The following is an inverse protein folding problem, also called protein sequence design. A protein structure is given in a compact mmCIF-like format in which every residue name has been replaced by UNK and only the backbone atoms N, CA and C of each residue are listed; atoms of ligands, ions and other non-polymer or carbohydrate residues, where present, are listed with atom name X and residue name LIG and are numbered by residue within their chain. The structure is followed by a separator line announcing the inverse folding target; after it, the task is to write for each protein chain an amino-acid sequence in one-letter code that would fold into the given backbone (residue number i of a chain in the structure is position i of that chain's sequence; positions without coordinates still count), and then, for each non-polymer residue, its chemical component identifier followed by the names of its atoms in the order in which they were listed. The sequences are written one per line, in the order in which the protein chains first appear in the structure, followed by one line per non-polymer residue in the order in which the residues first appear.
data_IF_023224694443
#
_entry.id   IF_023224694443
#
_cell.length_a   1.000
_cell.length_b   1.000
_cell.length_c   1.000
_cell.angle_alpha   90.00
_cell.angle_beta   90.00
_cell.angle_gamma   90.00
#
_symmetry.space_group_name_H-M   'P 1'
#
loop_
_entity.id
_entity.type
_entity.pdbx_description
1 polymer ?
#
# COMPACT_ATOMS: atom_id res chain seq x y z
N UNK A 1 -1.20 -1.60 6.76
CA UNK A 1 -1.30 -0.36 7.81
C UNK A 1 -2.00 0.35 6.55
N UNK A 2 -3.03 1.21 7.15
CA UNK A 2 -4.01 2.27 6.31
C UNK A 2 -4.30 3.19 6.23
N UNK A 3 -3.43 4.48 6.58
CA UNK A 3 -3.18 5.56 6.44
C UNK A 3 -1.85 5.99 5.62
N UNK A 4 -1.60 6.56 4.85
CA UNK A 4 -0.24 6.85 4.52
C UNK A 4 0.54 8.29 4.69
N UNK A 5 -0.32 9.09 5.37
CA UNK A 5 -0.27 10.35 6.15
C UNK A 5 0.55 10.13 7.69
N UNK A 6 1.61 10.39 7.88
CA UNK A 6 2.33 9.62 9.33
C UNK A 6 1.77 11.11 10.15
N UNK A 7 1.53 12.06 10.00
CA UNK A 7 0.97 13.29 10.72
C UNK A 7 -0.52 13.35 11.41
N UNK A 8 -1.26 12.65 9.91
CA UNK A 8 -2.16 12.45 10.37
C UNK A 8 -2.50 11.06 11.57
N UNK A 9 -1.37 9.64 10.96
CA UNK A 9 -1.72 8.65 12.07
C UNK A 9 -1.41 8.88 13.90
N UNK A 10 -0.25 9.76 13.34
CA UNK A 10 0.04 10.28 14.95
C UNK A 10 -1.20 11.16 15.31
N UNK A 11 -1.85 12.21 14.72
CA UNK A 11 -3.04 13.03 15.42
C UNK A 11 -3.96 12.06 15.74
N UNK A 12 -4.53 11.11 15.51
CA UNK A 12 -4.89 10.16 16.20
C UNK A 12 -5.30 9.74 16.92
N UNK A 13 -4.35 9.57 17.65
CA UNK A 13 -3.52 9.37 19.35
C UNK A 13 -3.71 9.67 20.12
N UNK A 14 -3.98 9.41 21.23
CA UNK A 14 -4.01 10.71 22.66
C UNK A 14 -2.75 11.48 22.88
N UNK A 15 -2.54 12.42 23.67
CA UNK A 15 -1.96 13.15 23.96
C UNK A 15 -0.50 12.34 24.37
N UNK A 16 -0.84 11.67 25.29
CA UNK A 16 0.27 10.49 26.25
C UNK A 16 0.40 9.22 25.37
N UNK A 17 0.05 9.13 24.79
CA UNK A 17 0.24 7.75 23.37
C UNK A 17 1.39 8.46 22.21
N UNK A 18 0.58 9.55 21.44
CA UNK A 18 1.74 10.39 21.00
C UNK A 18 2.91 10.46 21.66
N UNK A 19 2.76 11.04 22.83
CA UNK A 19 4.19 11.05 23.57
C UNK A 19 5.00 9.87 23.42
N UNK A 20 4.22 8.43 23.44
CA UNK A 20 5.42 7.85 24.11
C UNK A 20 6.10 7.10 22.76
N UNK A 21 5.88 7.84 21.07
CA UNK A 21 6.29 7.43 19.98
C UNK A 21 6.39 8.08 19.62
N UNK A 22 6.81 9.73 19.55
CA UNK A 22 7.37 10.69 19.29
C UNK A 22 8.61 10.59 18.65
N UNK A 23 9.15 9.89 19.09
CA UNK A 23 10.74 9.39 18.80
C UNK A 23 10.95 8.60 17.68
N UNK A 24 9.76 8.36 17.14
CA UNK A 24 9.54 7.19 15.34
C UNK A 24 9.15 8.68 14.48
N UNK A 25 8.77 9.44 14.85
CA UNK A 25 8.78 10.43 13.73
C UNK A 25 10.15 10.57 13.08
N UNK A 26 10.72 10.82 13.26
CA UNK A 26 11.83 11.55 12.56
C UNK A 26 12.60 10.52 11.90
N UNK A 27 12.90 9.22 12.48
CA UNK A 27 13.13 8.63 11.25
C UNK A 27 12.10 7.74 10.35
N UNK A 28 11.16 8.12 10.48
CA UNK A 28 10.31 7.74 9.55
C UNK A 28 10.26 8.81 8.34
N UNK A 29 10.67 9.87 8.86
CA UNK A 29 10.63 11.12 8.00
C UNK A 29 11.37 10.82 7.38
N UNK A 30 12.97 10.75 7.61
CA UNK A 30 14.03 10.69 7.17
C UNK A 30 14.32 9.30 5.85
N UNK A 31 13.76 8.44 6.24
CA UNK A 31 13.16 7.70 5.38
C UNK A 31 12.52 7.67 4.55
N UNK A 32 11.44 8.77 4.16
CA UNK A 32 10.84 9.01 3.19
C UNK A 32 11.22 9.94 2.56
N UNK A 33 11.98 10.92 2.90
CA UNK A 33 12.64 11.92 2.38
C UNK A 33 13.69 11.20 1.30
N UNK A 34 14.50 10.22 1.70
CA UNK A 34 15.50 9.27 1.22
C UNK A 34 14.84 8.48 -0.28
N UNK A 35 14.05 7.95 0.14
CA UNK A 35 13.13 7.25 -0.96
C UNK A 35 12.25 8.22 -2.12
N UNK A 36 12.33 9.80 -1.63
CA UNK A 36 11.93 10.91 -2.46
C UNK A 36 12.90 11.18 -3.25
N UNK A 37 14.18 11.57 -2.62
CA UNK A 37 15.46 12.03 -3.54
C UNK A 37 16.27 11.51 -3.76
N UNK A 38 16.53 10.12 -3.64
CA UNK A 38 17.66 9.07 -4.25
C UNK A 38 17.63 8.15 -5.10
N UNK A 39 18.26 7.97 -5.87
CA UNK A 39 18.10 6.73 -7.06
C UNK A 39 16.80 5.84 -6.76
N UNK A 40 15.45 5.51 -7.27
CA UNK A 40 15.20 4.35 -6.65
C UNK A 40 15.69 3.19 -7.46
N UNK A 41 15.99 2.16 -6.48
CA UNK A 41 16.33 1.02 -6.28
C UNK A 41 15.61 -0.38 -5.68
N UNK A 42 15.27 -1.26 -6.31
CA UNK A 42 15.04 -2.54 -4.96
C UNK A 42 15.94 -2.25 -3.95
N UNK A 43 17.25 -2.12 -3.89
CA UNK A 43 18.03 -2.33 -2.68
C UNK A 43 17.69 -1.30 -1.70
N UNK A 44 17.10 -0.09 -2.28
CA UNK A 44 17.04 1.10 -1.68
C UNK A 44 16.31 1.13 -0.57
N UNK A 45 15.03 0.68 -1.40
CA UNK A 45 13.68 0.03 -0.92
C UNK A 45 13.42 -0.29 0.19
N UNK A 46 14.47 -1.58 0.20
CA UNK A 46 14.54 -2.81 1.41
C UNK A 46 15.42 -2.39 2.55
N UNK A 47 16.78 -1.25 1.81
CA UNK A 47 17.57 -0.23 3.32
C UNK A 47 16.35 0.39 4.05
N UNK A 48 15.54 1.33 3.37
CA UNK A 48 14.32 2.03 3.78
C UNK A 48 13.35 1.35 4.55
N UNK A 49 12.98 0.17 3.94
CA UNK A 49 12.02 -0.68 4.67
C UNK A 49 12.99 -1.14 6.12
N UNK A 50 13.56 -2.05 6.20
CA UNK A 50 14.59 -2.11 7.29
C UNK A 50 14.80 -0.96 8.32
N UNK A 51 14.82 0.22 8.03
CA UNK A 51 15.37 1.58 8.75
C UNK A 51 13.63 1.68 9.74
N UNK A 52 12.92 1.79 8.54
CA UNK A 52 11.24 2.29 9.03
C UNK A 52 10.70 1.04 9.71
N UNK A 53 11.02 0.25 9.82
CA UNK A 53 9.89 -1.05 10.13
C UNK A 53 9.64 -0.76 11.81
N UNK A 54 10.71 -0.77 12.68
CA UNK A 54 10.67 -0.56 13.89
C UNK A 54 9.88 0.65 14.66
N UNK A 55 10.50 2.03 14.01
CA UNK A 55 9.51 3.08 14.11
C UNK A 55 7.88 2.64 13.81
N UNK A 56 7.90 2.12 12.24
CA UNK A 56 6.47 1.91 12.10
C UNK A 56 5.13 0.98 13.01
N UNK A 57 6.60 0.24 13.25
CA UNK A 57 5.51 -0.99 14.51
C UNK A 57 5.26 -0.75 15.87
N UNK A 58 5.96 0.88 16.35
CA UNK A 58 5.92 1.51 17.20
C UNK A 58 4.64 2.04 17.26
N UNK A 59 4.43 2.90 16.19
CA UNK A 59 3.25 3.54 16.04
C UNK A 59 1.91 2.85 15.95
N UNK A 60 2.10 1.78 15.06
CA UNK A 60 1.08 0.85 14.75
C UNK A 60 0.69 0.38 16.25
N UNK A 61 1.21 0.19 17.00
CA UNK A 61 1.35 -0.96 18.03
C UNK A 61 0.55 -0.04 18.98
N UNK A 62 0.95 1.44 18.86
CA UNK A 62 0.04 2.51 19.83
C UNK A 62 -1.20 2.64 19.32
N UNK A 63 -1.35 2.44 17.95
CA UNK A 63 -2.49 3.10 17.42
C UNK A 63 -3.50 1.69 17.53
N UNK A 64 -2.93 0.72 17.27
CA UNK A 64 -4.26 -1.02 17.79
C UNK A 64 -4.22 -0.78 19.34
N UNK A 65 -3.86 -0.27 19.95
CA UNK A 65 -4.09 -0.07 21.43
C UNK A 65 -5.03 0.85 21.61
N UNK A 66 -5.07 1.98 20.83
CA UNK A 66 -6.36 2.70 21.28
C UNK A 66 -7.59 2.34 20.28
N UNK A 67 -7.29 1.87 19.01
CA UNK A 67 -8.46 0.79 18.14
C UNK A 67 -9.71 0.16 18.89
N UNK A 68 -9.15 -0.49 20.33
CA UNK A 68 -9.73 -1.46 21.48
C UNK A 68 -10.93 -1.03 21.94
N UNK A 69 -10.79 0.08 22.06
CA UNK A 69 -12.28 0.59 22.93
C UNK A 69 -12.92 1.11 21.60
N UNK A 70 -13.09 1.21 20.21
CA UNK A 70 -13.71 2.07 19.31
C UNK A 70 -13.81 1.20 17.91
N UNK A 71 -13.31 0.24 17.62
CA UNK A 71 -12.64 -0.48 16.50
C UNK A 71 -13.51 -0.39 15.22
N UNK A 72 -14.80 0.23 15.45
CA UNK A 72 -15.65 0.54 14.11
C UNK A 72 -15.54 1.95 13.96
N UNK A 73 -15.28 2.73 14.63
CA UNK A 73 -15.25 4.68 14.14
C UNK A 73 -13.45 4.74 14.14
N UNK A 74 -12.64 4.01 14.43
CA UNK A 74 -11.37 3.46 14.33
C UNK A 74 -11.23 2.97 12.32
N UNK A 75 -11.88 2.38 12.12
CA UNK A 75 -12.18 1.73 11.05
C UNK A 75 -12.40 2.48 10.17
N UNK A 76 -13.51 3.34 10.56
CA UNK A 76 -14.23 4.70 9.66
C UNK A 76 -13.34 5.63 9.40
N UNK A 77 -12.24 6.06 10.51
CA UNK A 77 -11.26 7.36 10.19
C UNK A 77 -10.56 6.90 9.43
N UNK A 78 -9.95 5.63 9.66
CA UNK A 78 -8.75 4.95 9.04
C UNK A 78 -8.73 5.29 7.62
N UNK A 79 -10.21 4.34 7.05
CA UNK A 79 -10.79 4.39 5.58
C UNK A 79 -10.72 5.87 4.75
N UNK A 80 -11.62 6.58 5.85
CA UNK A 80 -11.60 7.93 5.67
C UNK A 80 -9.92 8.48 4.99
N UNK A 81 -9.39 8.42 5.88
CA UNK A 81 -8.02 9.19 5.62
C UNK A 81 -6.88 8.71 4.32
N UNK A 82 -7.16 6.99 4.32
CA UNK A 82 -6.66 6.58 3.47
C UNK A 82 -7.22 7.25 1.84
N UNK A 83 -8.60 7.05 1.81
CA UNK A 83 -9.22 7.62 0.64
C UNK A 83 -8.96 9.05 0.42
N UNK A 84 -8.88 10.07 1.37
CA UNK A 84 -7.81 11.68 1.26
C UNK A 84 -6.72 11.28 0.92
N UNK A 85 -6.15 10.25 1.32
CA UNK A 85 -4.49 10.06 0.44
C UNK A 85 -4.15 10.03 -0.69
N UNK A 86 -5.42 8.59 -1.18
CA UNK A 86 -5.60 8.51 -2.47
C UNK A 86 -5.89 9.50 -3.27
N UNK A 87 -6.92 10.30 -3.24
CA UNK A 87 -7.59 11.78 -3.64
C UNK A 87 -6.07 12.55 -3.95
N UNK A 88 -5.24 12.69 -3.12
CA UNK A 88 -4.11 13.40 -3.41
C UNK A 88 -3.58 12.74 -4.20
N UNK A 89 -2.96 11.80 -3.87
CA UNK A 89 -1.97 10.92 -4.94
C UNK A 89 -3.23 10.86 -6.24
N UNK A 90 -3.78 10.90 -6.51
CA UNK A 90 -4.93 11.28 -7.94
C UNK A 90 -4.59 12.08 -8.84
N UNK A 91 -4.68 13.28 -7.96
CA UNK A 91 -4.17 14.66 -8.48
C UNK A 91 -3.00 15.22 -9.04
N UNK A 92 -2.07 14.23 -8.27
CA UNK A 92 -0.75 14.41 -8.83
C UNK A 92 -0.19 13.75 -9.83
N UNK A 93 -0.41 12.34 -9.89
CA UNK A 93 -0.07 11.58 -10.94
C UNK A 93 -0.20 11.75 -12.50
N UNK A 94 0.77 11.79 -12.95
CA UNK A 94 0.97 12.44 -14.65
C UNK A 94 -0.43 11.80 -15.72
N UNK A 95 -0.16 10.54 -15.63
CA UNK A 95 -1.19 9.56 -16.72
C UNK A 95 -2.00 8.87 -15.52
N UNK A 96 -3.35 8.42 -16.84
CA UNK A 96 -4.12 7.12 -16.61
C UNK A 96 -3.48 6.35 -15.99
N UNK A 97 -2.74 5.66 -16.55
CA UNK A 97 -2.07 4.58 -16.36
C UNK A 97 -1.61 4.27 -14.92
N UNK A 98 -0.72 5.02 -14.31
CA UNK A 98 -0.11 5.45 -13.32
C UNK A 98 -1.54 5.55 -12.21
N UNK A 99 -2.90 6.27 -11.98
CA UNK A 99 -3.80 6.49 -11.73
C UNK A 99 -4.86 5.07 -11.24
N UNK A 100 -4.60 4.36 -12.55
CA UNK A 100 -4.85 2.91 -12.84
C UNK A 100 -4.44 2.12 -11.59
N UNK A 101 -3.15 1.65 -11.82
CA UNK A 101 -2.03 1.67 -10.88
C UNK A 101 -2.43 1.39 -9.42
N UNK A 102 -2.78 3.34 -9.29
CA UNK A 102 -3.17 3.62 -7.43
C UNK A 102 -4.17 2.42 -7.18
N UNK A 103 -5.38 2.58 -8.04
CA UNK A 103 -6.70 2.23 -7.88
C UNK A 103 -6.66 0.29 -7.51
N UNK A 104 -5.92 -0.16 -8.03
CA UNK A 104 -5.47 -1.43 -7.70
C UNK A 104 -4.75 -1.75 -6.32
N UNK A 105 -3.69 -0.56 -5.79
CA UNK A 105 -3.05 -0.34 -4.74
C UNK A 105 -3.77 -0.53 -3.83
N UNK A 106 -5.03 0.74 -3.78
CA UNK A 106 -5.58 1.35 -3.06
C UNK A 106 -6.60 0.53 -2.41
N UNK A 107 -7.17 0.00 -3.47
CA UNK A 107 -8.06 -1.44 -3.97
C UNK A 107 -8.06 -2.29 -2.98
N UNK A 108 -6.74 -3.18 -3.20
CA UNK A 108 -6.23 -4.99 -2.78
C UNK A 108 -6.01 -4.01 -0.99
N UNK A 109 -5.41 -2.70 -0.54
CA UNK A 109 -5.37 -2.79 0.83
C UNK A 109 -6.25 -2.34 1.61
N UNK A 110 -7.52 -2.07 1.12
CA UNK A 110 -8.51 -1.72 1.79
C UNK A 110 -9.04 -3.14 1.63
N UNK A 111 -9.72 -3.96 0.73
CA UNK A 111 -9.30 -5.38 1.15
C UNK A 111 -8.70 -5.96 2.55
N UNK A 112 -7.49 -5.63 2.19
CA UNK A 112 -6.52 -6.30 3.27
C UNK A 112 -6.73 -5.67 4.89
N UNK A 113 -7.46 -4.12 4.61
CA UNK A 113 -7.83 -3.53 5.61
C UNK A 113 -9.11 -4.16 6.16
N UNK A 114 -10.51 -4.29 5.59
CA UNK A 114 -11.72 -5.16 5.84
C UNK A 114 -11.25 -6.04 6.46
N UNK A 115 -10.71 -7.42 5.94
CA UNK A 115 -10.26 -8.63 6.40
C UNK A 115 -9.55 -8.40 7.98
N UNK A 116 -8.43 -7.47 8.56
CA UNK A 116 -7.68 -7.39 9.48
C UNK A 116 -8.87 -6.71 10.41
N UNK A 117 -9.27 -5.86 10.25
CA UNK A 117 -10.72 -5.45 11.36
C UNK A 117 -11.30 -6.23 11.39
N UNK A 118 -12.29 -6.97 10.00
CA UNK A 118 -12.94 -8.53 10.70
C UNK A 118 -12.70 -9.43 11.45
N UNK A 119 -11.64 -9.74 11.96
CA UNK A 119 -10.42 -10.45 12.51
C UNK A 119 -10.86 -10.07 14.02
N UNK A 120 -9.77 -8.44 13.58
CA UNK A 120 -9.97 -8.13 15.35
C UNK A 120 -10.99 -7.72 16.01
N UNK A 121 -12.04 -7.87 15.17
CA UNK A 121 -13.74 -7.13 15.76
C UNK A 121 -13.96 -8.82 16.28
N UNK A 122 -13.67 -9.97 15.69
CA UNK A 122 -14.21 -11.00 15.93
C UNK A 122 -13.17 -11.72 17.34
N UNK A 123 -11.97 -11.56 17.28
CA UNK A 123 -11.37 -12.54 18.10
C UNK A 123 -10.46 -11.54 19.48
N UNK A 124 -11.71 -10.15 19.46
CA UNK A 124 -11.09 -9.17 20.49
C UNK A 124 -9.71 -8.80 20.26
N UNK A 125 -9.26 -8.03 20.95
CA UNK A 125 -7.80 -7.11 20.88
C UNK A 125 -6.79 -8.23 21.12
N UNK A 126 -6.14 -8.71 20.40
CA UNK A 126 -5.23 -9.76 20.53
C UNK A 126 -3.84 -9.10 20.70
N UNK A 127 -3.23 -8.84 21.36
CA UNK A 127 -2.33 -8.48 22.08
C UNK A 127 -0.61 -8.09 21.26
N UNK A 128 -1.10 -7.87 19.97
CA UNK A 128 -0.37 -8.09 18.75
C UNK A 128 0.64 -6.57 19.60
N UNK A 129 1.98 -7.07 20.03
CA UNK A 129 2.38 -6.16 20.76
C UNK A 129 3.80 -5.61 19.32
N UNK A 130 4.71 -4.69 20.07
CA UNK A 130 5.66 -3.96 18.92
C UNK A 130 6.85 -5.25 18.35
N UNK A 131 6.81 -6.14 18.97
CA UNK A 131 7.76 -7.23 18.84
C UNK A 131 7.23 -8.12 17.85
N UNK A 132 5.72 -8.47 18.13
CA UNK A 132 4.89 -9.58 16.91
C UNK A 132 4.94 -8.52 15.67
N UNK A 133 5.05 -7.45 15.66
CA UNK A 133 5.03 -6.61 14.65
C UNK A 133 6.71 -6.85 13.72
N UNK A 134 7.53 -6.28 14.76
CA UNK A 134 8.74 -6.40 14.04
C UNK A 134 9.11 -7.93 13.77
N UNK A 135 8.71 -8.88 14.78
CA UNK A 135 9.12 -9.98 14.31
C UNK A 135 8.43 -10.64 12.87
N UNK A 136 7.08 -10.14 12.79
CA UNK A 136 6.32 -10.65 11.47
C UNK A 136 7.14 -9.89 10.33
N UNK A 137 7.81 -8.26 10.69
CA UNK A 137 8.12 -7.82 9.37
C UNK A 137 9.52 -8.14 9.06
N UNK A 138 10.09 -9.17 9.69
CA UNK A 138 11.13 -9.85 9.06
C UNK A 138 10.68 -11.04 8.18
N UNK A 139 9.62 -11.90 8.23
CA UNK A 139 8.93 -12.34 7.40
C UNK A 139 8.99 -11.91 5.65
N UNK A 140 9.54 -12.93 4.76
CA UNK A 140 9.52 -12.03 3.72
C UNK A 140 8.12 -11.36 3.35
N UNK A 141 6.42 -12.06 3.64
CA UNK A 141 5.54 -11.54 3.40
C UNK A 141 4.88 -10.93 4.06
N UNK A 142 5.24 -10.35 5.37
CA UNK A 142 4.81 -9.26 5.85
C UNK A 142 5.95 -7.97 5.47
N UNK A 143 6.88 -8.31 5.55
CA UNK A 143 7.97 -7.39 4.80
C UNK A 143 7.44 -7.02 3.47
N UNK A 144 6.95 -8.01 2.62
CA UNK A 144 6.46 -7.14 1.28
C UNK A 144 4.99 -6.60 1.52
N UNK A 145 4.91 -6.42 2.53
CA UNK A 145 3.48 -5.53 3.06
C UNK A 145 3.74 -4.06 3.64
N UNK A 146 5.14 -4.20 4.46
CA UNK A 146 5.28 -3.08 4.80
C UNK A 146 5.90 -2.58 3.77
N UNK A 147 6.67 -2.94 2.47
CA UNK A 147 7.47 -2.06 1.48
C UNK A 147 6.27 -1.63 0.27
N UNK A 148 5.18 -1.77 0.29
CA UNK A 148 4.39 -1.36 -0.44
C UNK A 148 3.71 0.18 0.88
N UNK A 149 3.83 -0.52 2.15
CA UNK A 149 2.94 0.47 2.87
C UNK A 149 4.69 1.94 2.93
N UNK A 150 5.35 1.48 3.08
CA UNK A 150 6.38 2.82 2.47
C UNK A 150 6.90 3.36 1.53
N UNK A 151 6.89 2.76 0.40
CA UNK A 151 6.44 3.28 -0.71
C UNK A 151 5.60 4.19 -1.03
N UNK A 152 3.95 4.21 -0.35
CA UNK A 152 2.87 5.04 -0.44
C UNK A 152 2.97 5.77 0.15
N UNK A 153 3.48 5.41 1.55
CA UNK A 153 3.90 6.79 2.48
C UNK A 153 4.88 8.02 1.64
N UNK A 154 5.88 7.46 1.42
CA UNK A 154 6.84 8.41 0.40
C UNK A 154 6.35 8.96 -0.75
N UNK A 155 5.47 8.18 -1.54
CA UNK A 155 4.53 9.02 -2.51
C UNK A 155 3.66 9.92 -1.96
N UNK A 156 2.92 9.84 -0.98
CA UNK A 156 2.19 10.84 -0.47
C UNK A 156 2.94 11.97 0.09
N UNK A 157 3.98 11.67 0.67
CA UNK A 157 5.21 12.11 1.48
C UNK A 157 5.64 13.39 0.03
N UNK A 158 5.73 12.69 -1.02
CA UNK A 158 6.41 13.58 -2.04
C UNK A 158 5.40 14.34 -3.36
N UNK A 159 3.78 13.83 -2.80
CA UNK A 159 2.88 14.81 -3.04
C UNK A 159 2.60 16.19 -2.37
N UNK A 160 2.69 16.02 -1.11
CA UNK A 160 3.05 16.89 -0.38
C UNK A 160 3.89 18.23 -0.63
N UNK A 161 4.69 18.10 -0.88
CA UNK A 161 5.98 18.86 -1.05
C UNK A 161 6.37 19.36 -2.58
N UNK A 162 5.54 19.23 -3.13
CA UNK A 162 5.31 19.10 -4.57
C UNK A 162 6.10 19.02 -5.21
N UNK A 163 7.22 17.79 -5.19
CA UNK A 163 7.94 17.37 -6.26
C UNK A 163 7.56 16.31 -7.40
N UNK A 164 8.33 16.27 -8.11
CA UNK A 164 8.28 15.53 -9.24
C UNK A 164 6.79 14.49 -9.55
N UNK A 165 5.68 14.47 -10.28
CA UNK A 165 4.69 13.49 -10.49
C UNK A 165 5.60 12.17 -11.07
N UNK A 166 6.56 12.02 -11.56
CA UNK A 166 7.24 10.73 -11.95
C UNK A 166 7.85 10.13 -10.77
N UNK A 167 8.25 11.35 -9.77
CA UNK A 167 8.60 10.15 -8.46
C UNK A 167 7.29 9.68 -8.08
N UNK A 168 6.23 10.11 -7.89
CA UNK A 168 5.07 9.76 -6.82
C UNK A 168 4.59 8.11 -7.84
N UNK A 169 4.85 8.68 -9.00
CA UNK A 169 4.00 7.40 -9.99
C UNK A 169 5.46 5.79 -9.65
N UNK A 170 6.59 6.27 -9.85
CA UNK A 170 7.98 5.41 -9.50
C UNK A 170 7.41 4.77 -8.27
N UNK A 171 6.97 5.16 -7.05
CA UNK A 171 6.76 4.95 -5.85
C UNK A 171 5.45 3.86 -5.61
N UNK A 172 4.37 4.19 -6.30
CA UNK A 172 3.22 3.61 -6.52
C UNK A 172 3.24 2.63 -7.54
N UNK A 173 4.01 2.58 -8.73
CA UNK A 173 4.95 1.26 -9.51
C UNK A 173 5.30 0.06 -8.61
N UNK A 174 6.15 0.67 -7.49
CA UNK A 174 7.04 -0.22 -6.67
C UNK A 174 5.90 -0.69 -5.83
N UNK A 175 4.79 0.24 -5.55
CA UNK A 175 4.13 -0.40 -4.51
C UNK A 175 3.11 -1.23 -5.14
N UNK A 176 2.71 -1.92 -6.51
CA UNK A 176 1.87 -2.39 -6.94
C UNK A 176 2.76 -3.75 -7.46
N UNK A 177 4.05 -3.99 -7.54
CA UNK A 177 4.76 -4.29 -7.75
C UNK A 177 4.80 -5.22 -6.50
N UNK A 178 5.31 -5.11 -5.61
CA UNK A 178 5.00 -5.52 -3.53
C UNK A 178 3.83 -6.29 -3.72
N UNK A 179 2.61 -5.67 -4.02
CA UNK A 179 1.11 -5.89 -3.91
C UNK A 179 1.08 -7.09 -4.77
N UNK A 180 1.62 -7.37 -6.30
CA UNK A 180 1.24 -8.58 -7.03
C UNK A 180 2.03 -10.01 -6.13
N UNK A 181 2.94 -9.59 -5.51
CA UNK A 181 3.92 -10.90 -4.80
C UNK A 181 3.41 -11.18 -3.34
N UNK A 182 2.43 -10.15 -2.60
CA UNK A 182 1.35 -10.41 -1.63
C UNK A 182 0.23 -10.86 -2.07
N UNK A 183 -0.18 -10.49 -3.14
CA UNK A 183 -1.48 -11.24 -3.73
C UNK A 183 -1.24 -12.90 -4.16
N UNK A 184 -0.07 -12.93 -4.74
CA UNK A 184 0.23 -14.47 -5.05
C UNK A 184 0.29 -15.50 -4.27
N UNK A 185 1.06 -14.99 -3.09
CA UNK A 185 1.01 -15.74 -1.62
C UNK A 185 0.15 -15.80 -0.94
N UNK A 186 -1.09 -14.97 -0.65
CA UNK A 186 -2.26 -14.94 -0.11
C UNK A 186 -3.07 -15.93 -0.63
N UNK A 187 -2.98 -15.97 -1.84
CA UNK A 187 -3.72 -16.87 -3.34
C UNK A 187 -3.42 -17.80 -2.75
N UNK A 188 -1.96 -18.31 -2.60
CA UNK A 188 -1.67 -19.75 -2.53
C UNK A 188 -1.97 -20.39 -1.13
N UNK A 189 -2.20 -19.56 -0.26
CA UNK A 189 -2.95 -19.88 0.98
C UNK A 189 -4.83 -20.13 1.24
N UNK A 190 -5.50 -19.84 -0.05
CA UNK A 190 -6.67 -19.35 -0.26
C UNK A 190 -7.44 -18.21 0.16
N UNK A 191 -6.35 -17.30 0.38
CA UNK A 191 -7.16 -15.59 0.43
C UNK A 191 -7.63 -15.29 -0.94
N UNK A 192 -8.54 -15.06 -1.45
CA UNK A 192 -8.39 -13.89 -2.86
C UNK A 192 -8.62 -13.16 -2.73
N UNK A 193 -8.11 -12.11 -2.58
CA UNK A 193 -8.50 -10.35 -2.02
C UNK A 193 -8.53 -9.83 -4.00
N UNK A 194 -9.67 -9.35 -4.19
CA UNK A 194 -9.88 -8.36 -5.04
C UNK A 194 -9.48 -7.05 -5.20
N UNK A 195 -8.72 -6.60 -6.24
CA UNK A 195 -8.81 -4.43 -6.04
C UNK A 195 -10.04 -4.02 -6.21
N UNK A 196 -11.00 -4.81 -6.84
CA UNK A 196 -11.99 -4.05 -6.97
C UNK A 196 -13.38 -5.41 -6.41
N UNK A 197 -13.36 -5.34 -5.13
CA UNK A 197 -14.34 -6.36 -4.39
C UNK A 197 -15.78 -5.59 -4.45
N UNK A 198 -16.47 -4.84 -5.08
CA UNK A 198 -17.55 -4.68 -5.46
C UNK A 198 -17.85 -4.49 -6.96
N UNK A 199 -17.10 -4.19 -7.62
CA UNK A 199 -16.87 -4.51 -8.66
C UNK A 199 -18.54 -5.58 -9.58
N UNK A 200 -18.85 -5.26 -10.10
CA UNK A 200 -20.31 -5.69 -11.30
C UNK A 200 -19.84 -6.15 -12.28
N UNK A 201 -20.04 -7.39 -12.59
CA UNK A 201 -19.34 -8.21 -13.89
C UNK A 201 -19.41 -7.13 -15.36
N UNK A 202 -20.35 -6.18 -15.19
CA UNK A 202 -20.55 -5.00 -16.71
C UNK A 202 -19.15 -4.44 -16.84
N UNK A 203 -18.91 -3.66 -15.37
CA UNK A 203 -17.63 -2.75 -14.56
C UNK A 203 -16.69 -3.24 -15.43
N UNK A 204 -15.87 -4.91 -14.68
CA UNK A 204 -15.11 -5.53 -15.03
C UNK A 204 -14.93 -5.56 -16.57
N UNK A 205 -15.81 -5.97 -16.93
CA UNK A 205 -15.79 -6.01 -18.85
C UNK A 205 -15.68 -4.65 -18.81
N UNK A 206 -16.30 -3.62 -18.40
CA UNK A 206 -15.86 -2.05 -19.44
C UNK A 206 -13.96 -1.85 -19.26
N UNK A 207 -13.68 -2.09 -18.23
CA UNK A 207 -11.80 -2.17 -17.32
C UNK A 207 -11.13 -2.83 -18.30
N UNK A 208 -11.63 -4.21 -18.61
CA UNK A 208 -10.98 -5.06 -19.73
C UNK A 208 -10.51 -4.87 -20.54
N UNK A 209 -12.01 -4.59 -21.06
CA UNK A 209 -11.97 -4.07 -22.64
C UNK A 209 -10.68 -2.54 -22.72
N UNK A 210 -11.17 -1.48 -21.84
CA UNK A 210 -10.16 -0.26 -21.91
C UNK A 210 -9.03 -0.35 -21.50
N UNK A 211 -8.22 -1.43 -20.99
CA UNK A 211 -7.31 -1.70 -20.80
C UNK A 211 -6.55 -2.64 -21.59
N UNK A 212 -7.27 -3.39 -22.10
CA UNK A 212 -6.90 -4.26 -23.94
C UNK A 212 -6.56 -3.22 -24.73
N UNK A 213 -7.28 -2.07 -24.90
CA UNK A 213 -7.59 -0.46 -25.89
C UNK A 213 -5.89 0.16 -25.64
N UNK A 214 -6.09 0.33 -23.92
CA UNK A 214 -4.75 1.23 -24.13
C UNK A 214 -3.53 0.17 -24.37
N UNK A 215 -3.55 -0.89 -23.94
CA UNK A 215 -2.23 -2.02 -24.47
C UNK A 215 -2.10 -2.14 -25.49
N UNK A 216 -3.04 -1.95 -26.80
CA UNK A 216 -3.19 -2.18 -28.14
C UNK A 216 -2.19 -0.62 -28.42
N UNK A 217 -2.71 0.65 -27.98
CA UNK A 217 -1.92 1.78 -28.69
C UNK A 217 -0.94 1.96 -27.94
N UNK A 218 -0.29 1.72 -26.84
CA UNK A 218 0.89 1.33 -26.45
C UNK A 218 1.93 0.54 -26.86
N UNK A 219 1.65 -0.65 -27.21
CA UNK A 219 2.32 -1.87 -27.69
C UNK A 219 2.91 -1.74 -29.02
N UNK A 220 3.89 -2.32 -29.60
CA UNK A 220 4.29 -2.04 -31.13
C UNK A 220 3.74 -3.40 -31.42
N UNK A 221 3.58 -3.29 -33.18
CA UNK A 221 3.13 -4.74 -33.43
C UNK A 221 4.42 -5.80 -33.61
N UNK A 222 5.81 -5.04 -32.76
CA UNK A 222 6.65 -6.66 -32.57
C UNK A 222 6.09 -7.06 -31.21
N UNK A 223 5.57 -6.08 -30.25
CA UNK A 223 5.31 -6.65 -28.92
C UNK A 223 4.05 -7.67 -29.13
N UNK A 224 3.12 -7.20 -29.90
CA UNK A 224 2.11 -8.26 -29.66
C UNK A 224 2.33 -9.46 -30.35
N UNK A 225 3.49 -10.11 -31.15
CA UNK A 225 3.99 -11.18 -31.95
C UNK A 225 4.25 -11.94 -31.00
N UNK A 226 5.05 -11.05 -29.73
CA UNK A 226 5.91 -12.16 -28.94
C UNK A 226 4.94 -12.57 -28.04
N UNK A 227 3.63 -11.64 -27.34
CA UNK A 227 2.56 -11.96 -26.86
C UNK A 227 1.69 -13.22 -26.74
N UNK A 228 1.50 -13.07 -28.41
CA UNK A 228 0.68 -13.98 -29.07
C UNK A 228 1.34 -15.23 -29.11
N UNK A 229 2.52 -15.34 -29.43
CA UNK A 229 3.43 -16.27 -29.50
C UNK A 229 3.73 -17.18 -28.00
N UNK A 230 3.53 -16.35 -26.63
CA UNK A 230 3.99 -16.64 -25.63
C UNK A 230 2.32 -17.35 -25.19
N UNK A 231 1.56 -16.82 -25.84
CA UNK A 231 -0.10 -17.27 -24.84
C UNK A 231 0.12 -18.46 -25.56
N UNK A 232 0.27 -18.94 -27.12
CA UNK A 232 0.50 -19.99 -27.51
C UNK A 232 1.28 -21.10 -27.01
N UNK A 233 2.15 -20.49 -26.00
CA UNK A 233 3.68 -21.68 -25.46
C UNK A 233 2.59 -22.18 -23.97
N UNK A 234 1.41 -21.46 -23.49
CA UNK A 234 0.97 -21.79 -22.15
C UNK A 234 -0.35 -22.12 -22.50
N UNK A 235 -0.84 -22.84 -23.81
CA UNK A 235 -1.80 -23.87 -24.16
C UNK A 235 -1.02 -25.13 -24.46
N UNK A 236 -0.05 -25.81 -24.77
CA UNK A 236 0.37 -26.81 -24.75
C UNK A 236 1.18 -27.65 -23.37
#
# INVERSE_FOLDING_TARGET
MAVLDLETLLGRLSAEARAQVVWAKRPIDLAMARLRSDVLTEALLDEVTAEAVGPLAAVVGALWRAVGSSPEQWRAGLMEDLQRDEERLRTVLPDDDARDTLDWVMGFLRGLFDCTFAVALRGGPSRIGQEDIERLGRKADFRALIRIQVALMAAVDAAKVGESPERARDLVDLSFLELVRVRNLLQGQGLRLSAFPHETTAERRSRLVSAAERLRRTMTDDDWEVLEAARMRDLE
#
